data_IF_527495105726
#
_entry.id   IF_527495105726
#
_cell.length_a   1.000
_cell.length_b   1.000
_cell.length_c   1.000
_cell.angle_alpha   90.00
_cell.angle_beta   90.00
_cell.angle_gamma   90.00
#
_symmetry.space_group_name_H-M   'P 1'
#
loop_
_entity.id
_entity.type
_entity.pdbx_description
1 polymer ?
#
# COMPACT_ATOMS: atom_id res chain seq x y z
N UNK A 1 15.96 -6.52 0.54
CA UNK A 1 14.62 -6.52 1.26
C UNK A 1 14.20 -7.95 1.68
N UNK A 2 14.16 -8.42 3.08
CA UNK A 2 13.42 -9.43 3.36
C UNK A 2 12.23 -9.37 2.30
N UNK A 3 11.55 -10.96 2.31
CA UNK A 3 11.11 -11.58 1.44
C UNK A 3 10.26 -13.02 2.35
N UNK A 4 8.63 -12.82 2.30
CA UNK A 4 8.54 -14.08 2.62
C UNK A 4 7.21 -14.20 2.01
N UNK A 5 6.74 -15.22 1.32
CA UNK A 5 5.56 -15.95 0.59
C UNK A 5 4.61 -17.29 1.45
N UNK A 6 3.61 -17.14 1.47
CA UNK A 6 2.80 -18.74 1.78
C UNK A 6 1.16 -18.42 1.62
N UNK A 7 0.71 -19.25 2.57
CA UNK A 7 -0.61 -19.24 2.42
C UNK A 7 -1.69 -18.80 3.87
N UNK A 8 -2.13 -17.92 3.95
CA UNK A 8 -3.09 -17.74 5.52
C UNK A 8 -4.29 -18.21 5.18
N UNK A 9 -5.10 -19.08 6.46
CA UNK A 9 -6.10 -19.79 7.01
C UNK A 9 -7.50 -18.52 6.29
N UNK A 10 -6.83 -17.38 6.80
CA UNK A 10 -7.84 -16.01 6.55
C UNK A 10 -7.53 -14.68 7.10
N UNK A 11 -7.93 -13.70 7.20
CA UNK A 11 -7.69 -12.36 7.76
C UNK A 11 -7.08 -12.25 8.95
N UNK A 12 -7.24 -12.96 10.16
CA UNK A 12 -6.87 -12.70 11.38
C UNK A 12 -5.36 -13.57 11.81
N UNK A 13 -5.21 -15.02 10.93
CA UNK A 13 -4.41 -15.75 10.38
C UNK A 13 -3.21 -15.04 9.72
N UNK A 14 -3.47 -14.09 8.32
CA UNK A 14 -2.91 -12.86 7.74
C UNK A 14 -2.23 -12.50 8.72
N UNK A 15 -3.15 -10.98 9.43
CA UNK A 15 -2.55 -10.45 9.93
C UNK A 15 -1.70 -10.88 11.29
N UNK A 16 -1.48 -11.79 11.71
CA UNK A 16 -0.71 -12.63 12.72
C UNK A 16 0.94 -13.01 12.16
N UNK A 17 0.50 -13.65 10.67
CA UNK A 17 2.03 -13.74 9.88
C UNK A 17 2.64 -12.26 9.56
N UNK A 18 1.96 -11.38 9.29
CA UNK A 18 2.22 -9.99 8.76
C UNK A 18 3.29 -9.85 10.66
N UNK A 19 2.80 -10.05 11.37
CA UNK A 19 3.10 -9.51 12.93
C UNK A 19 4.64 -10.04 13.13
N UNK A 20 4.55 -11.84 12.94
CA UNK A 20 5.44 -12.52 12.72
C UNK A 20 6.48 -12.25 11.90
N UNK A 21 6.70 -11.85 10.60
CA UNK A 21 7.36 -11.38 9.63
C UNK A 21 7.88 -9.79 10.09
N UNK A 22 7.24 -9.30 10.35
CA UNK A 22 7.85 -8.05 11.06
C UNK A 22 8.51 -8.19 11.92
N UNK A 23 8.24 -8.73 13.30
CA UNK A 23 9.20 -9.00 14.11
C UNK A 23 9.98 -9.46 14.68
N UNK A 24 10.62 -11.26 13.93
CA UNK A 24 11.00 -11.94 14.37
C UNK A 24 11.50 -12.59 13.02
N UNK A 25 11.42 -12.02 12.05
CA UNK A 25 12.02 -12.76 10.60
C UNK A 25 13.34 -12.73 10.41
N UNK A 26 14.29 -13.52 10.31
CA UNK A 26 15.89 -13.88 10.47
C UNK A 26 16.67 -12.48 9.91
N UNK A 27 15.91 -12.27 8.54
CA UNK A 27 17.14 -11.33 8.05
C UNK A 27 16.75 -9.74 8.40
N UNK A 28 15.24 -9.54 8.55
CA UNK A 28 15.17 -8.54 9.52
C UNK A 28 15.94 -8.50 10.56
N UNK A 29 16.06 -8.98 11.66
CA UNK A 29 16.91 -9.18 12.94
C UNK A 29 17.70 -9.19 12.58
N UNK A 30 18.49 -9.90 11.52
CA UNK A 30 20.00 -10.08 11.18
C UNK A 30 20.46 -8.64 10.80
N UNK A 31 19.81 -7.97 10.23
CA UNK A 31 19.98 -6.70 9.51
C UNK A 31 19.73 -5.51 10.71
N UNK A 32 19.36 -5.40 11.79
CA UNK A 32 18.80 -4.34 12.89
C UNK A 32 17.27 -3.81 11.84
N UNK A 33 16.86 -4.15 11.39
CA UNK A 33 15.20 -3.95 10.97
C UNK A 33 14.07 -4.32 11.05
N UNK A 34 14.39 -5.26 11.93
CA UNK A 34 12.89 -5.98 12.86
C UNK A 34 12.22 -4.80 13.49
N UNK A 35 11.00 -4.88 13.49
CA UNK A 35 9.72 -3.99 13.62
C UNK A 35 9.58 -4.24 15.07
N UNK A 36 9.25 -2.95 16.09
CA UNK A 36 8.61 -3.68 17.79
C UNK A 36 7.15 -3.74 17.20
N UNK A 37 6.67 -4.29 18.32
CA UNK A 37 5.14 -4.40 18.21
C UNK A 37 4.96 -3.82 19.81
N UNK A 38 3.99 -2.46 19.36
CA UNK A 38 3.39 -1.67 20.90
C UNK A 38 2.41 -2.13 20.98
N UNK A 39 1.58 -2.95 20.81
CA UNK A 39 0.32 -3.16 21.59
C UNK A 39 0.04 -4.50 20.36
N UNK A 40 -1.33 -5.28 21.04
CA UNK A 40 -1.45 -6.15 20.35
C UNK A 40 -3.39 -6.14 21.22
N UNK A 41 -4.65 -6.38 20.41
CA UNK A 41 -5.63 -6.81 21.56
C UNK A 41 -6.50 -7.73 20.28
N UNK A 42 -7.38 -8.72 20.62
CA UNK A 42 -8.52 -9.14 20.19
C UNK A 42 -9.59 -9.08 20.74
N UNK A 43 -10.42 -8.29 19.49
CA UNK A 43 -11.84 -8.22 20.31
C UNK A 43 -12.72 -9.54 19.86
N UNK A 44 -13.84 -9.98 20.82
CA UNK A 44 -14.41 -11.11 20.62
C UNK A 44 -15.41 -10.88 19.99
N UNK A 45 -15.88 -12.57 19.10
CA UNK A 45 -17.16 -12.62 18.29
C UNK A 45 -18.21 -12.05 18.60
N UNK A 46 -18.80 -11.33 17.41
CA UNK A 46 -20.17 -11.02 17.97
C UNK A 46 -21.12 -12.02 17.06
N UNK A 47 -22.60 -11.95 16.73
CA UNK A 47 -23.34 -12.23 16.04
C UNK A 47 -22.95 -12.36 14.25
N UNK A 48 -22.52 -10.66 14.69
CA UNK A 48 -22.41 -10.43 12.85
C UNK A 48 -21.39 -10.20 12.66
N UNK A 49 -20.23 -10.14 13.49
CA UNK A 49 -18.79 -10.26 13.27
C UNK A 49 -18.10 -11.52 13.62
N UNK A 50 -17.19 -11.83 13.24
CA UNK A 50 -15.75 -12.75 13.61
C UNK A 50 -14.84 -11.99 14.36
N UNK A 51 -13.66 -13.04 15.25
CA UNK A 51 -12.73 -11.82 16.64
C UNK A 51 -12.36 -10.88 15.05
N UNK A 52 -11.91 -10.24 15.80
CA UNK A 52 -11.29 -9.04 15.23
C UNK A 52 -9.65 -9.03 16.20
N UNK A 53 -8.94 -8.82 15.16
CA UNK A 53 -7.59 -9.08 15.54
C UNK A 53 -7.02 -7.21 15.23
N UNK A 54 -6.15 -6.76 16.54
CA UNK A 54 -5.71 -5.82 16.06
C UNK A 54 -4.73 -5.19 16.76
N UNK A 55 -3.06 -4.95 15.73
CA UNK A 55 -1.54 -4.68 16.39
C UNK A 55 -1.55 -3.42 15.86
N UNK A 56 -0.36 -2.90 16.53
CA UNK A 56 0.53 -1.59 16.49
C UNK A 56 2.05 -1.96 16.39
N UNK A 57 2.68 -1.23 15.83
CA UNK A 57 3.90 -1.54 15.22
C UNK A 57 4.68 -0.06 15.27
N UNK A 58 6.02 -0.33 15.83
CA UNK A 58 7.48 0.51 15.69
C UNK A 58 8.09 0.38 14.46
N UNK A 59 8.53 0.77 13.72
CA UNK A 59 10.10 0.69 12.89
C UNK A 59 10.73 1.79 13.41
N UNK A 60 12.38 1.56 13.32
CA UNK A 60 13.19 2.93 13.62
C UNK A 60 14.14 2.95 12.40
N UNK A 61 13.36 2.43 11.37
CA UNK A 61 13.89 2.98 9.89
C UNK A 61 15.66 2.11 10.27
N UNK A 62 16.08 3.21 9.28
CA UNK A 62 17.75 2.66 9.04
C UNK A 62 18.65 3.75 9.62
N UNK A 63 17.70 4.46 10.61
CA UNK A 63 18.52 6.05 10.95
C UNK A 63 18.10 6.44 12.08
N UNK A 64 18.69 7.59 13.05
CA UNK A 64 18.53 7.90 14.34
C UNK A 64 17.20 8.83 14.02
N UNK A 65 15.99 9.02 14.94
CA UNK A 65 14.85 9.30 14.69
C UNK A 65 14.20 9.03 13.36
N UNK A 66 14.10 8.13 13.08
CA UNK A 66 13.03 7.84 11.57
C UNK A 66 12.09 6.63 12.36
N UNK A 67 11.45 6.99 13.74
CA UNK A 67 10.75 5.82 14.15
C UNK A 67 8.83 6.55 12.97
N UNK A 68 8.68 5.00 12.65
CA UNK A 68 7.48 4.97 11.96
C UNK A 68 6.60 4.59 12.56
N UNK A 69 5.52 4.77 12.63
CA UNK A 69 4.33 4.06 13.76
C UNK A 69 3.25 3.86 12.42
N UNK A 70 2.72 2.70 12.77
CA UNK A 70 1.49 1.82 11.83
C UNK A 70 0.43 1.11 12.46
N UNK A 71 -0.82 0.80 12.26
CA UNK A 71 -1.67 0.37 12.99
C UNK A 71 -2.26 -0.49 12.03
N UNK A 72 -3.21 -2.08 12.86
CA UNK A 72 -4.07 -2.87 11.97
C UNK A 72 -4.88 -3.04 12.40
N UNK A 73 -6.38 -3.24 11.60
CA UNK A 73 -7.24 -3.95 12.63
C UNK A 73 -7.59 -4.71 11.14
N UNK A 74 -8.21 -5.71 11.88
CA UNK A 74 -8.90 -6.99 10.60
C UNK A 74 -10.13 -6.02 11.41
N UNK A 75 -11.15 -6.26 10.09
CA UNK A 75 -12.81 -5.70 9.83
C UNK A 75 -13.71 -6.94 8.92
N UNK A 76 -14.35 -7.29 9.58
CA UNK A 76 -14.99 -8.38 8.76
C UNK A 76 -16.89 -8.24 8.90
N UNK A 77 -17.84 -8.68 8.63
CA UNK A 77 -19.35 -8.37 8.00
C UNK A 77 -19.69 -10.17 7.98
N UNK A 78 -20.33 -11.00 8.37
CA UNK A 78 -20.56 -11.99 8.05
C UNK A 78 -21.80 -12.17 7.22
N UNK A 79 -22.74 -10.89 6.63
CA UNK A 79 -23.49 -11.00 6.11
C UNK A 79 -23.32 -10.39 4.84
N UNK A 80 -22.24 -9.85 4.78
CA UNK A 80 -21.31 -9.23 3.26
C UNK A 80 -20.33 -10.91 2.90
N UNK A 81 -20.12 -10.78 3.21
CA UNK A 81 -18.84 -11.82 3.87
C UNK A 81 -17.16 -11.25 2.92
N UNK A 82 -17.24 -10.20 3.73
CA UNK A 82 -16.45 -9.21 3.54
C UNK A 82 -14.79 -9.43 4.78
N UNK A 83 -13.89 -9.65 4.19
CA UNK A 83 -12.87 -10.29 4.79
C UNK A 83 -11.84 -9.03 4.77
N UNK A 84 -11.53 -8.31 5.45
CA UNK A 84 -10.11 -6.58 5.36
C UNK A 84 -9.22 -7.19 6.63
N UNK A 85 -8.17 -6.40 5.87
CA UNK A 85 -7.24 -5.43 7.10
C UNK A 85 -6.65 -4.67 6.83
N UNK A 86 -7.57 -3.46 7.82
CA UNK A 86 -7.51 -1.89 7.67
C UNK A 86 -5.81 -1.53 8.38
N UNK A 87 -5.62 -0.31 7.68
CA UNK A 87 -3.95 -0.24 7.85
C UNK A 87 -4.05 1.07 8.20
N UNK A 88 -3.36 1.94 9.49
CA UNK A 88 -3.35 3.31 9.44
C UNK A 88 -2.20 3.43 10.07
N UNK A 89 -1.57 4.99 9.12
CA UNK A 89 -0.15 5.51 9.91
C UNK A 89 -0.29 6.81 10.62
N UNK A 90 0.69 7.17 11.48
CA UNK A 90 0.33 8.33 12.49
C UNK A 90 1.85 8.81 12.56
N UNK A 91 1.83 9.64 13.47
CA UNK A 91 3.33 10.76 14.05
C UNK A 91 3.96 9.90 15.15
N UNK A 92 2.80 8.97 15.63
CA UNK A 92 3.23 8.51 16.91
C UNK A 92 1.95 7.56 17.33
N UNK A 93 2.20 6.53 18.50
CA UNK A 93 1.43 5.73 18.88
C UNK A 93 1.56 5.69 20.62
N UNK A 94 0.03 6.26 20.67
CA UNK A 94 -0.19 6.15 22.44
C UNK A 94 -1.18 4.90 23.09
N UNK A 95 -0.74 3.98 23.28
CA UNK A 95 -1.67 3.02 23.96
C UNK A 95 -2.96 3.15 24.67
N UNK A 96 -2.64 4.64 25.18
CA UNK A 96 -3.62 4.89 26.30
C UNK A 96 -4.58 5.87 25.88
N UNK A 97 -4.75 6.35 24.71
CA UNK A 97 -5.77 6.25 23.70
C UNK A 97 -6.82 5.78 22.94
N UNK A 98 -6.50 4.06 22.63
CA UNK A 98 -7.04 3.20 22.23
C UNK A 98 -8.32 3.07 22.65
N UNK A 99 -9.07 2.90 22.46
CA UNK A 99 -10.55 3.28 22.97
C UNK A 99 -11.23 1.43 22.87
N UNK A 100 -12.36 1.27 23.45
CA UNK A 100 -12.90 -0.40 23.52
C UNK A 100 -12.75 -1.31 22.29
N UNK A 101 -12.92 0.17 21.35
CA UNK A 101 -13.10 -0.88 19.73
C UNK A 101 -12.03 -0.52 18.51
N UNK A 102 -11.69 1.15 18.64
CA UNK A 102 -10.82 1.74 17.69
C UNK A 102 -9.16 1.89 18.36
N UNK A 103 -8.49 0.54 17.61
CA UNK A 103 -7.17 1.09 17.34
C UNK A 103 -6.27 2.08 17.24
N UNK A 104 -6.97 2.60 15.96
CA UNK A 104 -6.76 4.00 15.43
C UNK A 104 -6.56 5.55 16.16
N UNK A 105 -7.18 5.46 17.22
CA UNK A 105 -7.14 6.17 17.95
C UNK A 105 -6.01 6.55 19.01
N UNK A 106 -5.39 5.45 19.47
CA UNK A 106 -3.96 5.45 19.63
C UNK A 106 -3.32 6.30 18.91
N UNK A 107 -3.68 6.77 17.65
CA UNK A 107 -2.77 6.95 16.51
C UNK A 107 -2.49 8.50 16.59
N UNK A 108 -1.48 9.39 16.99
CA UNK A 108 -1.22 11.08 16.73
C UNK A 108 -1.27 11.42 15.06
N UNK A 109 -2.17 12.14 14.96
CA UNK A 109 -2.13 12.64 13.25
C UNK A 109 -2.41 11.28 12.75
N UNK A 110 -3.25 10.76 13.15
CA UNK A 110 -4.30 8.93 12.32
C UNK A 110 -4.21 9.72 10.67
N UNK A 111 -4.03 8.58 9.73
CA UNK A 111 -3.90 8.56 8.09
C UNK A 111 -5.86 8.27 8.19
N UNK A 112 -6.68 8.87 7.18
CA UNK A 112 -7.91 8.36 7.01
C UNK A 112 -7.81 6.56 6.58
N UNK A 113 -7.14 6.23 6.50
CA UNK A 113 -6.96 4.50 6.47
C UNK A 113 -6.88 3.81 5.26
N UNK A 114 -6.24 3.28 4.67
CA UNK A 114 -6.37 1.97 3.91
C UNK A 114 -7.02 0.43 4.22
N UNK A 115 -7.18 -0.35 3.19
CA UNK A 115 -8.10 -1.29 2.74
C UNK A 115 -7.01 -2.13 1.86
N UNK A 116 -6.73 -3.95 2.67
CA UNK A 116 -6.16 -5.22 2.37
C UNK A 116 -7.10 -5.95 2.13
N UNK A 117 -7.56 -6.14 0.93
CA UNK A 117 -8.21 -7.50 0.69
C UNK A 117 -8.00 -8.71 1.24
N UNK A 118 -8.88 -8.90 2.07
CA UNK A 118 -8.17 -10.92 2.15
C UNK A 118 -9.57 -11.35 1.81
N UNK A 119 -10.00 -12.48 3.15
CA UNK A 119 -11.23 -13.72 2.55
C UNK A 119 -11.27 -14.41 4.52
N UNK A 120 -12.15 -15.06 4.90
CA UNK A 120 -12.70 -15.61 5.27
C UNK A 120 -11.91 -17.37 5.28
N UNK A 121 -11.73 -17.68 4.44
CA UNK A 121 -10.75 -19.19 3.39
C UNK A 121 -9.61 -18.37 3.30
N UNK A 122 -8.67 -19.99 2.84
CA UNK A 122 -7.13 -19.57 2.50
C UNK A 122 -6.79 -18.58 1.64
N UNK A 123 -5.83 -17.24 1.95
CA UNK A 123 -5.42 -16.33 1.02
C UNK A 123 -3.56 -16.71 0.84
N UNK A 124 -3.49 -16.88 -0.42
CA UNK A 124 -1.97 -16.36 -1.04
C UNK A 124 -1.38 -15.32 -0.32
N UNK A 125 -0.23 -14.80 0.19
CA UNK A 125 0.55 -13.91 0.37
C UNK A 125 1.59 -13.69 0.09
N UNK A 126 1.74 -12.15 -0.09
CA UNK A 126 3.61 -12.23 -0.30
C UNK A 126 4.11 -10.73 0.32
N UNK A 127 4.88 -10.35 1.46
CA UNK A 127 5.18 -9.72 2.55
C UNK A 127 6.78 -9.36 2.09
N UNK A 128 7.21 -8.31 1.27
CA UNK A 128 7.70 -7.38 1.41
C UNK A 128 8.50 -6.71 2.45
N UNK A 129 9.58 -6.64 3.59
CA UNK A 129 10.09 -5.57 4.24
C UNK A 129 11.40 -4.71 4.53
N UNK A 130 11.62 -3.89 5.10
CA UNK A 130 12.82 -3.37 5.98
C UNK A 130 12.10 -2.83 7.24
N UNK A 131 13.15 -1.91 7.29
CA UNK A 131 13.59 -1.21 8.46
C UNK A 131 11.88 0.02 8.27
N UNK A 132 12.22 0.44 7.10
CA UNK A 132 11.81 1.80 6.81
C UNK A 132 10.35 1.46 5.58
N UNK A 133 9.32 0.63 5.03
CA UNK A 133 8.55 -0.08 4.60
C UNK A 133 8.33 -1.38 5.11
N UNK A 134 6.99 -1.78 4.76
CA UNK A 134 5.76 -3.07 4.79
C UNK A 134 5.29 -2.94 3.22
N UNK A 135 5.36 -3.69 2.04
CA UNK A 135 4.71 -3.95 1.24
C UNK A 135 3.79 -5.52 1.07
N UNK A 136 2.84 -5.43 1.02
CA UNK A 136 2.03 -6.96 1.57
C UNK A 136 1.22 -7.05 0.13
N UNK A 137 1.01 -8.55 -0.72
CA UNK A 137 0.12 -8.21 -1.53
C UNK A 137 -0.48 -9.63 -0.98
N UNK A 138 -2.19 -9.92 -1.27
CA UNK A 138 -2.69 -10.97 -1.05
C UNK A 138 -3.07 -11.24 -2.56
N UNK A 139 -3.26 -12.75 -2.88
CA UNK A 139 -3.57 -13.21 -4.13
C UNK A 139 -4.97 -13.95 -3.69
N UNK A 140 -6.36 -13.30 -4.37
CA UNK A 140 -7.42 -13.87 -3.90
C UNK A 140 -8.47 -14.80 -5.49
N UNK A 141 -8.62 -15.46 -5.63
CA UNK A 141 -8.47 -16.00 -7.39
C UNK A 141 -7.62 -15.04 -8.01
N UNK A 142 -8.41 -14.30 -8.79
CA UNK A 142 -7.63 -13.26 -10.11
C UNK A 142 -7.34 -11.63 -9.48
N UNK A 143 -7.95 -11.91 -8.21
CA UNK A 143 -7.57 -10.24 -7.32
C UNK A 143 -6.61 -10.66 -7.00
N UNK A 144 -5.45 -9.15 -7.05
CA UNK A 144 -4.71 -9.32 -6.46
C UNK A 144 -4.66 -7.50 -5.61
N UNK A 145 -4.71 -7.65 -4.75
CA UNK A 145 -4.65 -6.59 -2.94
C UNK A 145 -3.55 -6.50 -3.33
N UNK A 146 -3.38 -5.40 -2.80
CA UNK A 146 -2.02 -4.60 -2.17
C UNK A 146 -1.84 -3.66 -1.40
N UNK A 147 -0.86 -3.65 -0.20
CA UNK A 147 -0.87 -2.41 0.79
C UNK A 147 1.11 -1.84 0.75
N UNK A 148 0.94 -0.55 0.79
CA UNK A 148 2.27 -0.16 0.87
C UNK A 148 2.47 0.91 2.60
N UNK A 149 3.15 0.12 3.62
CA UNK A 149 2.97 1.07 4.82
C UNK A 149 4.41 1.13 4.76
N UNK A 150 5.07 2.41 5.08
CA UNK A 150 5.99 3.17 5.21
C UNK A 150 6.59 4.74 4.61
N UNK A 151 8.14 4.73 4.91
CA UNK A 151 8.44 5.71 4.11
C UNK A 151 8.92 5.23 2.35
N UNK A 152 8.33 6.93 1.68
CA UNK A 152 8.82 6.57 0.01
C UNK A 152 10.57 6.75 0.20
N UNK A 153 10.59 7.08 -1.25
CA UNK A 153 11.90 7.54 -0.93
C UNK A 153 12.03 9.22 -1.81
N UNK A 154 12.28 9.71 -0.84
CA UNK A 154 11.73 11.65 -0.90
C UNK A 154 12.83 12.01 -2.14
N UNK A 155 12.47 13.01 -3.00
CA UNK A 155 13.56 13.74 -3.92
C UNK A 155 14.41 14.72 -3.14
N UNK A 156 13.66 15.15 -1.83
CA UNK A 156 15.03 15.98 -1.14
C UNK A 156 15.76 15.24 0.54
N UNK A 157 16.78 15.82 0.77
CA UNK A 157 17.24 15.31 1.95
C UNK A 157 16.32 14.71 3.19
N UNK A 158 17.00 14.10 4.38
CA UNK A 158 15.78 13.82 5.42
C UNK A 158 15.27 15.34 6.22
N UNK A 159 16.64 15.93 6.03
CA UNK A 159 16.45 17.50 6.81
C UNK A 159 15.50 18.71 6.25
N UNK A 160 15.05 18.41 5.16
CA UNK A 160 13.93 18.63 4.16
C UNK A 160 12.48 18.21 4.30
N UNK A 161 12.45 16.72 4.60
CA UNK A 161 11.40 15.73 4.40
C UNK A 161 11.72 14.85 5.04
N UNK A 162 11.69 15.20 6.23
CA UNK A 162 12.29 14.28 7.80
C UNK A 162 10.47 12.76 7.38
N UNK A 163 10.01 13.22 7.45
CA UNK A 163 8.33 12.63 8.23
C UNK A 163 8.11 11.82 6.28
N UNK A 164 8.47 11.45 5.25
CA UNK A 164 7.65 11.08 4.15
C UNK A 164 6.78 9.78 3.96
N UNK A 165 6.18 9.44 5.28
CA UNK A 165 4.85 8.24 5.35
C UNK A 165 4.11 8.45 4.79
N UNK A 166 4.15 7.07 3.80
CA UNK A 166 3.05 6.98 3.02
C UNK A 166 1.97 5.20 3.26
N UNK A 167 0.96 5.69 3.34
CA UNK A 167 -0.01 4.47 4.12
C UNK A 167 -0.99 4.01 2.23
N UNK A 168 -1.11 3.51 1.75
CA UNK A 168 -1.22 2.97 0.09
C UNK A 168 -2.21 1.61 0.28
N UNK A 169 -2.95 1.43 -0.35
CA UNK A 169 -3.88 0.18 -0.25
C UNK A 169 -4.90 0.14 -1.84
N UNK A 170 -5.92 -0.70 -1.47
CA UNK A 170 -6.40 -1.40 -2.48
C UNK A 170 -8.04 -0.67 -2.47
N UNK A 171 -8.47 -0.43 -0.78
CA UNK A 171 -9.55 0.32 -1.05
C UNK A 171 -9.28 1.12 -0.05
N UNK A 172 -10.29 2.41 -0.12
CA UNK A 172 -10.98 3.31 0.81
C UNK A 172 -10.97 2.92 1.95
N UNK A 173 -10.96 3.11 3.20
CA UNK A 173 -11.75 3.06 4.11
C UNK A 173 -12.90 3.94 4.57
N UNK A 174 -12.93 4.66 4.29
CA UNK A 174 -14.05 6.16 3.80
C UNK A 174 -14.21 6.55 2.26
N UNK A 175 -15.48 7.34 2.40
CA UNK A 175 -16.02 7.90 1.12
C UNK A 175 -15.55 9.60 1.99
N UNK A 176 -15.56 10.27 0.62
CA UNK A 176 -15.29 11.37 0.46
C UNK A 176 -16.49 12.44 1.65
N UNK A 177 -17.78 11.76 2.06
CA UNK A 177 -18.06 12.46 3.38
C UNK A 177 -17.61 12.06 4.48
N UNK A 178 -16.62 11.10 4.50
CA UNK A 178 -15.87 10.26 5.84
C UNK A 178 -16.74 9.46 6.61
N UNK A 179 -18.07 8.91 5.55
CA UNK A 179 -18.21 7.71 5.96
C UNK A 179 -17.97 6.06 5.84
N UNK A 180 -18.13 5.36 6.49
CA UNK A 180 -16.99 4.10 6.30
C UNK A 180 -17.64 3.34 5.67
N UNK A 181 -16.19 2.73 4.59
CA UNK A 181 -16.49 1.97 3.66
C UNK A 181 -16.41 0.54 4.30
N UNK A 182 -17.16 -0.83 3.66
CA UNK A 182 -16.85 -2.11 3.66
C UNK A 182 -16.81 -2.48 2.35
N UNK A 183 -15.75 -2.24 1.99
CA UNK A 183 -15.53 -3.22 0.31
C UNK A 183 -15.13 -4.44 -0.15
N UNK A 184 -15.97 -4.73 -0.67
CA UNK A 184 -15.12 -6.54 -1.11
C UNK A 184 -14.66 -6.54 -1.97
N UNK A 185 -13.38 -7.47 -2.13
CA UNK A 185 -12.31 -7.95 -3.37
C UNK A 185 -13.25 -8.09 -4.68
N UNK A 186 -14.54 -8.44 -4.75
CA UNK A 186 -15.07 -8.99 -5.79
C UNK A 186 -16.14 -7.63 -6.41
N UNK A 187 -15.69 -6.65 -5.96
CA UNK A 187 -16.59 -5.81 -6.31
C UNK A 187 -16.02 -5.09 -7.87
N UNK A 188 -17.13 -4.93 -9.06
CA UNK A 188 -16.15 -4.12 -9.89
C UNK A 188 -16.81 -2.80 -10.15
N UNK A 189 -16.22 -1.93 -8.89
CA UNK A 189 -16.24 -0.44 -8.74
C UNK A 189 -14.92 0.49 -8.54
N UNK A 190 -15.16 1.48 -8.33
CA UNK A 190 -13.91 2.77 -8.20
C UNK A 190 -13.35 2.69 -7.05
N UNK A 191 -14.22 1.63 -5.80
CA UNK A 191 -13.61 1.82 -4.54
C UNK A 191 -12.09 0.72 -4.82
N UNK A 192 -12.08 -0.62 -5.71
CA UNK A 192 -11.19 -1.21 -5.96
C UNK A 192 -10.46 -0.99 -7.03
N UNK A 193 -9.19 -0.89 -6.06
CA UNK A 193 -8.01 -0.53 -6.80
C UNK A 193 -6.91 -0.97 -6.42
N UNK A 194 -5.59 -0.23 -6.53
CA UNK A 194 -4.31 -0.93 -6.06
C UNK A 194 -2.94 0.27 -5.73
N UNK A 195 -2.17 -0.19 -5.10
CA UNK A 195 -1.43 1.13 -4.72
C UNK A 195 -0.75 1.85 -5.76
N UNK A 196 -0.30 1.37 -6.88
CA UNK A 196 -0.02 1.99 -8.44
C UNK A 196 -1.16 2.36 -9.12
N UNK A 197 -2.65 2.42 -8.76
CA UNK A 197 -3.21 3.02 -9.24
C UNK A 197 -4.73 2.98 -8.59
N UNK A 198 -4.12 4.65 -7.08
CA UNK A 198 -5.17 4.93 -6.32
C UNK A 198 -6.16 5.21 -6.87
N UNK A 199 -7.78 4.92 -6.99
CA UNK A 199 -8.54 5.62 -7.95
C UNK A 199 -9.58 6.63 -6.57
N UNK A 200 -9.76 6.68 -5.29
CA UNK A 200 -11.04 6.68 -4.51
C UNK A 200 -9.87 6.76 -2.71
N UNK A 201 -9.17 7.38 -2.52
CA UNK A 201 -8.66 7.80 -1.03
C UNK A 201 -7.83 6.71 -0.54
N UNK A 202 -7.45 5.86 -1.29
CA UNK A 202 -6.85 5.15 -1.05
C UNK A 202 -5.58 5.05 -1.11
N UNK A 203 -4.62 6.24 -1.30
CA UNK A 203 -2.98 6.37 -1.26
C UNK A 203 -2.76 7.67 -0.63
N UNK A 204 -2.25 7.67 0.53
CA UNK A 204 -2.09 8.68 1.75
C UNK A 204 -0.30 9.02 1.89
N UNK A 205 -0.23 9.70 1.60
CA UNK A 205 1.32 10.58 2.03
C UNK A 205 0.67 12.08 2.85
N UNK A 206 2.04 11.76 4.15
CA UNK A 206 1.82 12.94 5.01
C UNK A 206 2.82 13.50 4.54
N UNK A 207 2.60 15.06 4.42
CA UNK A 207 3.51 16.08 3.68
C UNK A 207 4.27 17.01 4.97
N UNK A 208 5.56 17.64 4.51
CA UNK A 208 5.70 18.51 5.41
C UNK A 208 5.10 19.85 5.99
N UNK A 209 3.78 20.17 5.32
CA UNK A 209 2.80 20.60 5.74
C UNK A 209 2.03 20.31 7.17
N UNK A 210 2.83 19.13 7.59
CA UNK A 210 2.02 18.20 8.59
C UNK A 210 0.42 17.50 8.61
N UNK A 211 0.28 17.44 7.23
CA UNK A 211 -1.20 17.00 6.38
C UNK A 211 -1.13 15.74 5.70
N UNK A 212 -2.45 14.74 5.83
CA UNK A 212 -2.46 13.91 4.80
C UNK A 212 -2.73 14.08 3.80
N UNK A 213 -2.35 13.92 2.98
CA UNK A 213 -2.59 14.29 1.16
C UNK A 213 -3.03 13.05 0.01
N UNK A 214 -4.24 12.72 -0.24
CA UNK A 214 -4.17 11.38 -1.21
C UNK A 214 -4.03 11.69 -2.75
N UNK A 215 -3.38 10.57 -3.10
CA UNK A 215 -2.95 10.87 -4.47
C UNK A 215 -3.70 9.23 -5.54
N UNK A 216 -3.64 10.07 -6.35
CA UNK A 216 -4.95 9.43 -7.56
C UNK A 216 -3.92 8.94 -8.82
N UNK A 217 -4.25 7.87 -9.17
CA UNK A 217 -3.26 6.92 -10.68
C UNK A 217 -3.80 7.14 -12.08
N UNK A 218 -4.93 6.61 -12.53
CA UNK A 218 -5.39 7.02 -13.58
C UNK A 218 -6.31 7.21 -13.47
N UNK A 219 -7.50 7.63 -12.43
CA UNK A 219 -8.75 8.18 -12.60
C UNK A 219 -8.48 8.55 -11.07
N UNK A 220 -9.34 9.93 -11.02
CA UNK A 220 -9.95 10.39 -9.62
C UNK A 220 -11.29 10.22 -9.55
N UNK A 221 -11.79 9.92 -8.85
CA UNK A 221 -13.56 9.49 -8.71
C UNK A 221 -13.92 9.78 -7.50
N UNK A 222 -13.10 10.93 -6.65
CA UNK A 222 -13.91 11.70 -5.59
C UNK A 222 -12.29 12.85 -4.68
N UNK A 223 -13.23 14.04 -4.20
CA UNK A 223 -12.40 14.88 -3.51
C UNK A 223 -12.94 14.45 -2.57
N UNK A 224 -11.68 13.65 -1.83
CA UNK A 224 -11.84 13.08 -0.44
C UNK A 224 -10.98 14.82 0.27
N UNK A 225 -10.08 14.97 -0.37
CA UNK A 225 -9.25 16.70 0.25
C UNK A 225 -9.52 17.58 -1.04
N UNK A 226 -9.10 18.91 -0.40
CA UNK A 226 -9.44 19.62 -1.56
C UNK A 226 -8.29 19.97 -2.61
N UNK A 227 -7.51 19.05 -2.90
CA UNK A 227 -6.47 18.88 -3.44
C UNK A 227 -6.33 18.04 -4.22
N UNK A 228 -7.30 16.88 -4.10
CA UNK A 228 -6.96 15.30 -4.41
C UNK A 228 -7.28 15.48 -6.29
N UNK A 229 -8.08 16.20 -7.18
CA UNK A 229 -7.45 16.07 -8.31
C UNK A 229 -6.46 16.75 -8.79
N UNK A 230 -5.33 17.73 -8.01
CA UNK A 230 -3.76 18.11 -8.53
C UNK A 230 -2.58 17.20 -7.72
N UNK A 231 -3.19 15.54 -7.12
CA UNK A 231 -2.05 14.63 -6.69
C UNK A 231 -2.02 13.50 -7.30
N UNK A 232 -0.88 13.19 -8.04
CA UNK A 232 -0.87 11.72 -9.16
C UNK A 232 -0.05 11.28 -8.25
N UNK A 233 -0.37 10.09 -8.92
CA UNK A 233 0.81 8.63 -8.81
C UNK A 233 1.02 8.48 -9.96
N UNK A 234 2.25 8.46 -10.52
CA UNK A 234 2.88 8.54 -11.86
C UNK A 234 3.32 6.93 -11.73
N UNK A 235 3.54 5.91 -12.87
CA UNK A 235 3.23 6.90 -13.99
C UNK A 235 1.24 6.49 -14.48
N UNK A 236 0.71 5.82 -13.63
CA UNK A 236 -0.72 5.99 -14.10
C UNK A 236 -1.61 7.48 -14.27
N UNK A 237 -0.97 8.24 -13.84
CA UNK A 237 -1.70 9.46 -13.42
C UNK A 237 -1.49 10.11 -15.15
N UNK A 238 -1.17 9.05 -16.08
CA UNK A 238 -0.80 9.85 -17.22
C UNK A 238 -2.36 9.66 -18.05
N UNK A 239 -2.90 8.56 -17.60
CA UNK A 239 -3.95 7.58 -18.14
C UNK A 239 -5.50 9.36 -18.22
N UNK A 240 -4.85 10.37 -16.98
CA UNK A 240 -6.22 10.99 -16.56
C UNK A 240 -6.05 12.19 -17.52
N UNK A 241 -5.41 13.43 -18.11
CA UNK A 241 -5.57 14.44 -18.66
C UNK A 241 -4.61 14.06 -20.34
N UNK A 242 -4.20 13.00 -20.42
CA UNK A 242 -3.84 13.01 -21.87
C UNK A 242 -4.52 11.80 -22.78
N UNK A 243 -5.41 12.05 -23.67
CA UNK A 243 -5.46 11.12 -24.21
C UNK A 243 -4.98 10.42 -25.44
N UNK A 244 -4.19 10.72 -26.11
CA UNK A 244 -3.30 10.41 -27.68
C UNK A 244 -1.87 9.77 -27.66
N UNK A 245 -0.84 10.86 -26.82
CA UNK A 245 0.19 10.85 -27.04
C UNK A 245 0.70 9.47 -25.76
N UNK A 246 1.09 10.33 -24.52
CA UNK A 246 1.64 9.96 -23.45
C UNK A 246 0.42 8.37 -23.16
N UNK A 247 -0.42 8.00 -22.89
CA UNK A 247 -1.33 6.34 -22.63
C UNK A 247 -0.51 5.66 -23.95
N UNK A 248 -0.76 6.51 -24.78
CA UNK A 248 -0.57 5.41 -26.27
C UNK A 248 0.84 5.23 -26.16
N UNK A 249 1.69 5.61 -25.88
CA UNK A 249 3.55 5.14 -25.98
C UNK A 249 3.36 4.21 -24.96
N UNK A 250 2.76 4.33 -23.26
CA UNK A 250 2.63 3.71 -22.64
C UNK A 250 2.44 2.07 -22.44
N UNK A 251 1.10 2.02 -23.70
CA UNK A 251 0.38 0.95 -23.64
C UNK A 251 0.90 0.13 -24.88
N UNK A 252 2.37 0.51 -25.71
CA UNK A 252 3.09 0.18 -26.59
C UNK A 252 4.51 -0.46 -26.08
N UNK A 253 5.26 0.06 -24.77
CA UNK A 253 6.17 -0.40 -24.26
C UNK A 253 5.75 -1.95 -24.17
N UNK A 254 7.11 -2.28 -24.41
CA UNK A 254 6.97 -4.09 -24.74
C UNK A 254 8.89 -4.17 -24.23
N UNK A 255 8.86 -5.22 -24.30
CA UNK A 255 10.77 -5.72 -24.28
C UNK A 255 11.71 -5.14 -24.73
N UNK A 256 12.46 -4.06 -24.28
CA UNK A 256 13.74 -3.54 -25.52
C UNK A 256 14.62 -5.01 -25.64
N UNK A 257 14.65 -4.63 -27.10
CA UNK A 257 16.30 -5.59 -27.21
C UNK A 257 17.01 -6.19 -26.47
N UNK A 258 16.75 -7.55 -26.46
CA UNK A 258 17.15 -8.48 -25.31
C UNK A 258 16.40 -8.89 -24.46
N UNK A 259 15.18 -8.40 -24.33
CA UNK A 259 14.32 -9.25 -23.11
C UNK A 259 13.36 -8.79 -21.80
N UNK A 260 14.43 -7.72 -21.69
CA UNK A 260 14.16 -6.76 -20.73
C UNK A 260 13.11 -5.95 -20.97
N UNK A 261 12.44 -5.79 -19.42
CA UNK A 261 11.31 -4.71 -19.16
C UNK A 261 10.84 -3.06 -18.98
N UNK A 262 10.67 -2.50 -19.24
CA UNK A 262 11.61 -1.41 -18.12
C UNK A 262 10.79 -0.82 -17.15
N UNK A 263 11.32 -0.97 -15.67
CA UNK A 263 10.94 -0.68 -14.22
C UNK A 263 10.84 1.03 -14.44
N UNK A 264 9.30 1.15 -13.93
CA UNK A 264 9.21 2.56 -13.64
C UNK A 264 8.60 2.91 -12.23
N UNK A 265 9.63 4.00 -11.42
CA UNK A 265 8.99 3.82 -9.98
C UNK A 265 7.41 4.19 -10.10
N UNK A 266 7.40 4.20 -9.17
CA UNK A 266 5.46 4.94 -8.47
C UNK A 266 6.00 5.61 -7.89
N UNK A 267 6.12 6.93 -8.49
CA UNK A 267 5.89 8.43 -8.12
C UNK A 267 4.73 9.02 -7.06
N UNK A 268 4.84 10.28 -5.89
CA UNK A 268 3.88 10.38 -6.20
C UNK A 268 4.26 12.15 -6.11
N UNK A 269 3.47 13.13 -6.97
CA UNK A 269 3.80 14.37 -7.37
C UNK A 269 2.01 15.07 -7.27
N UNK A 270 2.72 16.35 -7.29
CA UNK A 270 1.77 17.51 -6.98
C UNK A 270 1.70 18.28 -8.53
N UNK A 271 0.44 18.79 -9.05
CA UNK A 271 0.41 19.66 -10.50
C UNK A 271 -0.01 20.97 -9.84
N UNK A 272 0.69 21.97 -10.65
CA UNK A 272 1.00 23.63 -10.55
C UNK A 272 -0.30 24.22 -9.80
N UNK A 273 -1.59 23.74 -9.78
CA UNK A 273 -2.82 23.96 -9.08
C UNK A 273 -2.90 23.48 -7.52
N UNK A 274 -2.30 22.39 -6.94
CA UNK A 274 -2.19 22.16 -5.96
C UNK A 274 -1.77 23.13 -4.88
N UNK A 275 -2.06 23.13 -3.88
CA UNK A 275 -1.91 23.94 -2.55
C UNK A 275 -0.37 23.74 -1.82
N UNK A 276 0.11 22.92 -2.42
CA UNK A 276 1.27 22.68 -1.76
C UNK A 276 2.20 22.83 -3.24
N UNK A 277 1.84 23.62 -4.10
CA UNK A 277 2.29 23.59 -5.76
C UNK A 277 3.41 22.34 -6.25
N UNK A 278 3.56 22.88 -7.32
CA UNK A 278 4.22 21.74 -8.47
C UNK A 278 5.30 21.40 -7.74
N UNK A 279 4.98 19.94 -7.79
CA UNK A 279 6.00 19.23 -6.34
C UNK A 279 6.22 17.99 -6.98
N UNK A 280 7.69 17.17 -7.31
CA UNK A 280 7.90 15.70 -6.90
C UNK A 280 8.35 14.99 -5.90
N UNK A 281 7.15 14.22 -4.32
CA UNK A 281 7.89 14.12 -3.19
C UNK A 281 8.49 12.89 -2.94
N UNK A 282 8.18 11.58 -4.25
CA UNK A 282 9.06 10.86 -4.42
C UNK A 282 8.54 9.67 -4.78
N UNK A 283 9.49 8.39 -4.89
CA UNK A 283 8.61 6.99 -4.99
C UNK A 283 8.66 6.06 -4.10
N UNK A 284 7.48 5.25 -3.99
CA UNK A 284 7.54 4.18 -3.36
C UNK A 284 8.69 3.00 -2.97
N UNK A 285 9.44 2.94 -2.80
CA UNK A 285 10.62 1.98 -2.35
C UNK A 285 10.14 0.61 -2.76
N UNK A 286 10.77 0.47 -3.58
CA UNK A 286 10.78 -1.23 -4.40
C UNK A 286 9.29 -1.72 -4.91
N UNK A 287 9.10 -0.64 -5.30
CA UNK A 287 7.45 -0.67 -6.44
C UNK A 287 7.72 -0.25 -7.38
N UNK A 288 7.49 -0.53 -8.52
CA UNK A 288 7.79 -0.10 -9.94
C UNK A 288 6.38 -0.69 -10.78
N UNK A 289 5.79 -0.17 -11.99
CA UNK A 289 4.94 0.20 -13.25
C UNK A 289 6.07 -0.74 -13.67
N UNK A 290 4.71 -1.26 -14.62
CA UNK A 290 5.62 -2.31 -15.82
C UNK A 290 4.43 -2.57 -16.49
N UNK A 291 5.29 -2.54 -17.97
CA UNK A 291 3.99 -2.84 -19.43
C UNK A 291 3.89 -4.25 -19.08
N UNK A 292 2.62 -4.41 -19.50
CA UNK A 292 1.48 -5.60 -19.19
C UNK A 292 1.52 -6.68 -20.34
N UNK A 293 2.15 -6.19 -21.39
CA UNK A 293 2.29 -7.04 -22.81
C UNK A 293 2.97 -8.07 -22.56
N UNK A 294 2.17 -9.49 -22.98
CA UNK A 294 2.20 -10.63 -22.76
C UNK A 294 3.33 -10.64 -20.90
N UNK A 295 2.60 -10.59 -20.23
CA UNK A 295 2.26 -10.57 -18.53
C UNK A 295 1.48 -11.29 -18.13
N UNK A 296 1.97 -11.89 -16.95
CA UNK A 296 1.20 -12.34 -15.90
C UNK A 296 1.35 -11.90 -14.27
N UNK A 297 0.23 -12.01 -13.52
CA UNK A 297 0.21 -12.14 -12.32
C UNK A 297 1.33 -13.44 -11.90
N UNK A 298 2.32 -13.09 -11.16
CA UNK A 298 3.27 -14.26 -10.62
C UNK A 298 4.48 -14.38 -11.84
N UNK A 299 4.38 -14.16 -12.62
CA UNK A 299 6.11 -13.42 -13.61
C UNK A 299 6.96 -13.18 -12.52
N UNK A 300 8.31 -13.42 -13.14
CA UNK A 300 9.17 -12.98 -12.45
C UNK A 300 10.19 -12.18 -13.40
N UNK A 301 10.68 -10.89 -12.52
CA UNK A 301 11.38 -10.48 -13.55
C UNK A 301 12.86 -10.32 -12.38
N UNK A 302 14.14 -10.70 -13.41
CA UNK A 302 15.16 -11.11 -12.74
C UNK A 302 16.59 -10.06 -13.30
N UNK A 303 17.43 -9.64 -13.21
CA UNK A 303 18.40 -9.06 -13.45
C UNK A 303 20.04 -9.05 -12.41
N UNK A 304 20.63 -10.31 -12.96
CA UNK A 304 21.97 -10.78 -12.41
C UNK A 304 22.65 -9.69 -12.27
N UNK A 305 23.16 -8.78 -13.34
CA UNK A 305 23.95 -7.67 -13.76
C UNK A 305 23.53 -6.53 -12.97
N UNK A 306 22.35 -5.88 -12.23
CA UNK A 306 21.24 -5.06 -11.63
C UNK A 306 21.19 -5.48 -10.63
N UNK A 307 21.68 -6.49 -9.55
CA UNK A 307 21.31 -7.45 -8.81
C UNK A 307 20.00 -7.46 -8.10
N UNK A 308 18.78 -7.69 -9.29
CA UNK A 308 17.81 -7.17 -9.18
C UNK A 308 16.79 -8.39 -9.04
N UNK A 309 15.76 -8.29 -8.11
CA UNK A 309 14.65 -9.67 -8.70
C UNK A 309 13.40 -9.06 -7.90
N UNK A 310 12.62 -9.31 -8.54
CA UNK A 310 10.91 -8.76 -8.24
C UNK A 310 10.14 -9.52 -8.80
N UNK A 311 8.66 -9.88 -8.42
CA UNK A 311 7.55 -10.44 -8.89
C UNK A 311 6.15 -9.07 -9.38
N UNK A 312 6.10 -9.75 -10.69
CA UNK A 312 4.61 -9.56 -11.36
C UNK A 312 3.51 -9.56 -10.71
N UNK A 313 2.90 -8.31 -10.51
CA UNK A 313 1.47 -8.75 -9.74
C UNK A 313 0.55 -7.53 -10.84
N UNK A 314 -0.70 -7.94 -10.68
CA UNK A 314 -1.85 -7.14 -11.43
C UNK A 314 -3.11 -5.95 -10.76
N UNK A 315 -3.47 -5.36 -10.99
CA UNK A 315 -4.27 -3.63 -10.16
C UNK A 315 -5.57 -4.70 -10.01
N UNK A 316 -5.84 -5.06 -8.96
CA UNK A 316 -6.71 -5.47 -8.06
C UNK A 316 -7.20 -6.67 -9.16
N UNK A 317 -9.01 -6.43 -9.85
CA UNK A 317 -9.12 -7.41 -10.69
C UNK A 317 -8.78 -7.18 -12.43
N UNK A 318 -8.22 -5.71 -12.70
CA UNK A 318 -7.80 -5.32 -14.08
C UNK A 318 -6.39 -6.46 -14.60
N UNK A 319 -6.67 -6.50 -15.49
CA UNK A 319 -5.57 -7.53 -16.73
C UNK A 319 -5.24 -6.85 -17.90
N UNK A 320 -5.86 -5.63 -17.87
CA UNK A 320 -4.88 -4.59 -19.15
C UNK A 320 -3.83 -4.13 -19.13
N UNK A 321 -2.69 -3.75 -20.80
CA UNK A 321 -1.25 -3.38 -20.49
C UNK A 321 -1.26 -2.57 -19.53
N UNK A 322 -1.70 -1.52 -19.24
CA UNK A 322 -1.21 -0.40 -17.96
C UNK A 322 -1.74 -1.02 -16.29
N UNK A 323 -2.08 -2.31 -16.30
CA UNK A 323 -2.70 -2.91 -14.83
C UNK A 323 -1.80 -3.48 -14.03
N UNK A 324 -0.04 -3.54 -14.97
CA UNK A 324 0.65 -4.11 -13.81
C UNK A 324 1.62 -3.45 -13.18
N UNK A 325 2.31 -4.21 -12.29
CA UNK A 325 3.99 -3.71 -11.67
C UNK A 325 4.23 -4.75 -10.72
N UNK A 326 5.32 -4.35 -10.28
CA UNK A 326 6.18 -5.51 -10.13
C UNK A 326 6.18 -4.74 -8.10
N UNK A 327 6.69 -6.15 -7.04
CA UNK A 327 7.01 -5.46 -5.93
C UNK A 327 8.21 -6.22 -6.23
N UNK A 328 9.68 -5.43 -5.79
CA UNK A 328 10.97 -5.63 -5.34
C UNK A 328 11.20 -6.99 -4.69
N UNK A 329 12.02 -8.17 -4.64
CA UNK A 329 11.69 -8.81 -3.39
C UNK A 329 13.52 -9.14 -2.82
N UNK A 330 13.85 -8.41 -2.94
CA UNK A 330 15.47 -8.49 -2.55
C UNK A 330 16.20 -9.89 -3.68
N UNK A 331 17.17 -10.03 -3.25
CA UNK A 331 18.14 -11.16 -4.34
C UNK A 331 17.95 -12.84 -3.81
#
# INVERSE_FOLDING_TARGET
>A
MAYETGTAQNERDLLDKINTFLTTNEELVRDGQAWTMLFERTLDATPVRKPIRQIAWKSTGTGVEQDIYLCASTDNLIAEDTFNINFWGGTFFNSQFVTATEIERGMINASPGVVLFADDRAIEYHIVASGRCCKIITRISQVCSSAYLGFILPTVPPTEYPYPLCVAGSAPLIDKVKNRLLTRYSQNNHFVSSIVDPRYGNCWLFTPEQAWRDFYGSRYEANVTPDSDHQFCFPLSNYRYEHYFTPYLQNRLGAAPGGSFPLIPVELLNGPRSSAGRNRWGAMDGVYWVPGLQRAAGDIIESEAENFRGIVFNGAFRVSVGDFFVIETGV
#
